data_IF_140811467046
#
_entry.id   IF_140811467046
#
_cell.length_a   1.000
_cell.length_b   1.000
_cell.length_c   1.000
_cell.angle_alpha   90.00
_cell.angle_beta   90.00
_cell.angle_gamma   90.00
#
_symmetry.space_group_name_H-M   'P 1'
#
loop_
_entity.id
_entity.type
_entity.pdbx_description
1 polymer ?
#
# COMPACT_ATOMS: atom_id res chain seq x y z
N UNK A 1 -7.36 27.45 16.31
CA UNK A 1 -6.98 26.63 15.41
C UNK A 1 -7.12 27.89 14.47
N UNK A 2 -7.77 28.79 13.73
CA UNK A 2 -7.67 29.71 13.43
C UNK A 2 -6.20 30.62 13.62
N UNK A 3 -5.89 30.98 14.59
CA UNK A 3 -4.81 31.73 14.93
C UNK A 3 -3.59 31.29 14.51
N UNK A 4 -3.84 30.09 14.20
CA UNK A 4 -2.40 29.45 13.93
C UNK A 4 -2.13 29.71 12.36
N UNK A 5 -3.32 29.76 11.84
CA UNK A 5 -3.59 30.00 9.77
C UNK A 5 -2.97 31.06 9.46
N UNK A 6 -4.06 32.74 10.25
CA UNK A 6 -3.73 33.61 10.40
C UNK A 6 -2.22 34.29 10.21
N UNK A 7 -1.37 33.60 11.16
CA UNK A 7 -0.65 34.25 12.11
C UNK A 7 1.26 33.57 11.27
N UNK A 8 0.88 32.09 10.98
CA UNK A 8 1.83 31.50 10.74
C UNK A 8 1.44 31.02 9.45
N UNK A 9 0.61 30.03 9.02
CA UNK A 9 0.44 29.08 7.67
C UNK A 9 0.19 30.22 6.67
N UNK A 10 -0.47 31.49 6.87
CA UNK A 10 -0.95 32.41 5.49
C UNK A 10 -0.07 33.40 4.94
N UNK A 11 0.88 33.69 5.87
CA UNK A 11 2.09 34.67 6.12
C UNK A 11 3.61 34.15 5.64
N UNK A 12 3.65 32.83 5.90
CA UNK A 12 4.78 32.20 5.62
C UNK A 12 5.23 32.24 3.77
N UNK A 13 5.89 32.74 3.52
CA UNK A 13 6.75 32.28 2.37
C UNK A 13 6.98 30.73 1.86
N UNK A 14 6.30 30.40 0.86
CA UNK A 14 6.23 28.64 0.47
C UNK A 14 8.07 28.89 -0.37
N UNK A 15 8.54 28.11 0.26
CA UNK A 15 9.97 27.67 -0.34
C UNK A 15 10.27 27.24 -1.98
N UNK A 16 9.09 26.79 -2.15
CA UNK A 16 9.16 26.89 -4.07
C UNK A 16 8.83 27.48 -5.16
N UNK A 17 7.63 28.04 -4.50
CA UNK A 17 6.69 28.69 -5.27
C UNK A 17 7.59 30.34 -4.89
N UNK A 18 8.36 31.05 -3.80
CA UNK A 18 8.79 32.07 -2.96
C UNK A 18 7.32 33.25 -3.07
N UNK A 19 6.48 32.84 -2.99
CA UNK A 19 5.29 33.54 -3.13
C UNK A 19 4.55 33.66 -1.19
N UNK A 20 3.79 34.48 -1.13
CA UNK A 20 3.62 34.48 0.48
C UNK A 20 2.10 33.64 -0.28
N UNK A 21 2.17 32.60 0.90
CA UNK A 21 0.90 31.59 0.77
C UNK A 21 -0.11 32.15 0.53
N UNK A 22 -0.96 32.79 1.33
CA UNK A 22 -2.09 33.59 1.39
C UNK A 22 -2.71 34.12 -0.02
N UNK A 23 -1.71 35.07 -0.39
CA UNK A 23 -1.52 35.82 -1.91
C UNK A 23 -1.83 35.47 -2.99
N UNK A 24 -0.82 33.82 -2.60
CA UNK A 24 -0.70 32.52 -3.94
C UNK A 24 -2.12 32.11 -4.29
N UNK A 25 -2.27 31.87 -2.97
CA UNK A 25 -3.86 30.99 -2.82
C UNK A 25 -5.26 32.23 -3.21
N UNK A 26 -5.20 33.11 -2.72
CA UNK A 26 -6.24 34.20 -2.81
C UNK A 26 -6.49 34.99 -4.64
N UNK A 27 -4.98 34.91 -5.30
CA UNK A 27 -4.70 35.33 -6.43
C UNK A 27 -4.90 33.99 -7.93
N UNK A 28 -4.44 33.13 -7.47
CA UNK A 28 -4.65 32.17 -8.37
C UNK A 28 -5.31 30.36 -7.96
N UNK A 29 -5.12 30.03 -7.15
CA UNK A 29 -5.76 28.77 -6.16
C UNK A 29 -7.32 28.87 -6.25
N UNK A 30 -8.00 29.83 -5.42
CA UNK A 30 -9.29 30.17 -5.06
C UNK A 30 -9.74 30.30 -6.17
N UNK A 31 -9.95 30.73 -7.12
CA UNK A 31 -10.78 30.64 -8.86
C UNK A 31 -10.62 29.33 -8.75
N UNK A 32 -10.17 28.50 -9.02
CA UNK A 32 -10.00 27.47 -9.45
C UNK A 32 -10.25 25.93 -8.41
N UNK A 33 -10.89 26.16 -7.20
CA UNK A 33 -10.93 25.47 -6.64
C UNK A 33 -12.51 25.34 -6.99
N UNK A 34 -12.92 24.16 -6.89
CA UNK A 34 -14.54 23.32 -6.82
C UNK A 34 -14.40 23.40 -5.55
N UNK A 35 -15.99 23.83 -5.34
CA UNK A 35 -16.83 23.92 -3.90
C UNK A 35 -16.68 23.09 -2.84
N UNK A 36 -16.29 22.78 -1.35
CA UNK A 36 -15.99 22.00 -0.77
C UNK A 36 -17.30 21.19 -1.14
N UNK A 37 -17.40 19.76 -1.37
CA UNK A 37 -18.85 18.87 -1.37
C UNK A 37 -18.84 18.59 0.13
N UNK A 38 -20.68 18.97 0.06
CA UNK A 38 -21.64 18.98 1.16
C UNK A 38 -21.73 17.29 1.39
N UNK A 39 -20.49 16.27 1.29
CA UNK A 39 -20.20 14.96 1.69
C UNK A 39 -19.18 14.71 1.84
N UNK A 40 -18.92 14.02 3.00
CA UNK A 40 -17.24 13.35 2.85
C UNK A 40 -16.77 13.08 1.59
N UNK A 41 -15.68 13.13 1.07
CA UNK A 41 -14.65 12.32 0.18
C UNK A 41 -15.14 10.23 0.44
N UNK A 42 -15.75 9.95 -0.37
CA UNK A 42 -16.17 8.48 -0.45
C UNK A 42 -14.58 7.97 -1.18
N UNK A 43 -13.58 7.42 0.12
CA UNK A 43 -12.94 6.85 -0.26
C UNK A 43 -12.75 5.14 -0.38
N UNK A 44 -13.80 5.08 -0.61
CA UNK A 44 -14.45 3.84 -1.46
C UNK A 44 -15.42 3.84 -2.23
N UNK A 45 -15.50 2.59 -3.36
CA UNK A 45 -16.51 2.01 -4.00
C UNK A 45 -17.34 2.00 -3.57
N UNK A 46 -18.81 1.98 -3.53
CA UNK A 46 -20.05 1.19 -2.92
C UNK A 46 -21.23 1.36 -4.10
N UNK A 47 -21.35 0.16 -3.33
CA UNK A 47 -22.98 0.30 -4.72
C UNK A 47 -23.91 -0.97 -3.83
N UNK A 48 -25.03 -0.25 -3.84
CA UNK A 48 -25.59 -1.44 -3.31
C UNK A 48 -26.11 -3.08 -4.98
N UNK A 49 -26.03 -4.43 -3.90
CA UNK A 49 -26.17 -5.06 -4.83
C UNK A 49 -26.92 -6.37 -4.51
N UNK A 50 -27.54 -6.65 -5.23
CA UNK A 50 -28.40 -8.14 -4.19
C UNK A 50 -27.70 -9.24 -4.16
N UNK A 51 -28.35 -10.09 -3.18
CA UNK A 51 -26.97 -11.59 -2.89
C UNK A 51 -27.87 -11.82 -3.89
N UNK A 52 -27.49 -12.79 -4.41
CA UNK A 52 -27.51 -14.24 -5.34
C UNK A 52 -28.61 -15.34 -5.13
N UNK A 53 -29.17 -16.39 -5.43
CA UNK A 53 -29.80 -17.15 -4.57
C UNK A 53 -28.62 -18.70 -4.70
N UNK A 54 -27.28 -18.10 -4.66
CA UNK A 54 -26.40 -19.26 -4.42
C UNK A 54 -25.71 -18.39 -3.25
N UNK A 55 -26.02 -17.66 -2.42
CA UNK A 55 -25.41 -16.72 -1.21
C UNK A 55 -24.36 -15.84 -1.69
N UNK A 56 -24.46 -15.36 -2.75
CA UNK A 56 -22.93 -14.88 -3.48
C UNK A 56 -23.59 -12.83 -4.25
N UNK A 57 -22.27 -12.11 -4.08
CA UNK A 57 -22.80 -10.77 -4.27
C UNK A 57 -21.55 -10.34 -5.42
N UNK A 58 -22.09 -10.32 -6.79
CA UNK A 58 -21.47 -9.33 -7.90
C UNK A 58 -20.69 -8.26 -7.99
N UNK A 59 -19.18 -7.67 -7.86
CA UNK A 59 -19.06 -6.75 -7.45
C UNK A 59 -17.64 -6.50 -8.28
N UNK A 60 -17.66 -5.46 -8.98
CA UNK A 60 -16.49 -5.38 -9.86
C UNK A 60 -15.85 -6.49 -10.89
N UNK A 61 -17.09 -7.90 -11.30
CA UNK A 61 -16.85 -8.69 -12.00
C UNK A 61 -16.30 -9.66 -10.86
N UNK A 62 -16.51 -10.20 -9.76
CA UNK A 62 -15.57 -10.33 -8.28
C UNK A 62 -17.01 -11.16 -8.06
N UNK A 63 -17.10 -12.48 -7.35
CA UNK A 63 -17.95 -12.55 -6.58
C UNK A 63 -17.80 -13.01 -5.05
N UNK A 64 -18.70 -12.12 -3.93
CA UNK A 64 -18.41 -12.28 -2.20
C UNK A 64 -19.45 -13.22 -1.76
N UNK A 65 -19.22 -14.06 -1.18
CA UNK A 65 -20.06 -15.07 -0.12
C UNK A 65 -20.71 -13.69 0.80
N UNK A 66 -22.01 -13.64 1.21
CA UNK A 66 -22.68 -13.09 2.12
C UNK A 66 -23.21 -14.43 3.04
N UNK A 67 -23.64 -13.63 4.09
CA UNK A 67 -24.15 -14.48 4.98
C UNK A 67 -25.79 -14.98 4.52
N UNK A 68 -26.34 -16.24 4.86
CA UNK A 68 -27.28 -16.68 3.67
C UNK A 68 -28.46 -16.42 4.57
N UNK A 69 -28.84 -15.74 5.53
CA UNK A 69 -29.79 -14.25 5.64
C UNK A 69 -29.67 -13.55 4.72
N UNK A 70 -29.14 -12.74 4.45
CA UNK A 70 -28.92 -12.06 2.91
C UNK A 70 -29.30 -12.76 1.91
N UNK A 71 -29.58 -13.65 1.69
CA UNK A 71 -30.04 -13.79 0.47
C UNK A 71 -31.47 -13.85 -0.08
N UNK A 72 -31.21 -13.38 -1.44
CA UNK A 72 -32.33 -11.95 -1.99
C UNK A 72 -32.39 -10.88 -1.39
N UNK A 73 -31.68 -10.25 -0.39
CA UNK A 73 -31.89 -8.65 0.34
C UNK A 73 -30.67 -7.82 -1.10
N UNK A 74 -30.61 -6.67 -0.56
CA UNK A 74 -30.20 -5.74 -1.25
C UNK A 74 -28.80 -5.18 -0.38
N UNK A 75 -28.09 -5.88 -0.27
CA UNK A 75 -26.82 -5.44 0.46
C UNK A 75 -25.63 -4.25 0.04
N UNK A 76 -25.46 -3.51 1.03
CA UNK A 76 -24.48 -2.67 0.31
C UNK A 76 -23.37 -2.92 0.67
N UNK A 77 -22.12 -3.18 -0.91
CA UNK A 77 -21.08 -3.41 -0.61
C UNK A 77 -19.96 -2.53 -1.09
N UNK A 78 -19.42 -2.52 -0.10
CA UNK A 78 -17.63 -1.62 0.13
C UNK A 78 -16.80 -2.02 -0.56
N UNK A 79 -15.62 -1.47 -1.63
CA UNK A 79 -14.72 -2.40 -1.72
C UNK A 79 -13.66 -1.16 -2.37
N UNK A 80 -12.43 -1.41 -1.90
CA UNK A 80 -11.29 -0.23 -2.51
C UNK A 80 -9.72 -1.00 -2.48
N UNK A 81 -9.10 -0.94 -3.22
CA UNK A 81 -7.74 -1.49 -3.06
C UNK A 81 -6.81 -0.24 -2.29
N UNK A 82 -7.35 0.89 -2.39
CA UNK A 82 -6.50 1.89 -1.79
C UNK A 82 -6.93 1.78 -0.17
N UNK A 83 -7.62 1.13 0.56
CA UNK A 83 -7.70 0.83 1.98
C UNK A 83 -6.86 -0.33 2.14
N UNK A 84 -6.73 -1.50 1.14
CA UNK A 84 -5.05 -2.65 1.35
C UNK A 84 -4.04 -1.79 1.36
N UNK A 85 -3.91 -0.44 0.51
CA UNK A 85 -2.70 0.16 0.31
C UNK A 85 -2.23 1.05 1.67
N UNK A 86 -3.28 1.57 2.04
CA UNK A 86 -3.21 2.05 3.36
C UNK A 86 -2.79 1.14 4.49
N UNK A 87 -3.43 0.19 4.87
CA UNK A 87 -3.29 -0.90 5.73
C UNK A 87 -2.01 -1.42 6.03
N UNK A 88 -1.55 -2.00 4.52
CA UNK A 88 0.08 -2.16 4.56
C UNK A 88 0.81 -1.16 4.94
N UNK A 89 0.69 0.36 4.55
CA UNK A 89 1.62 1.10 5.02
C UNK A 89 1.49 1.50 6.52
N UNK A 90 0.19 1.33 7.09
CA UNK A 90 0.73 1.59 8.17
C UNK A 90 1.76 0.45 8.97
N UNK A 91 0.84 -1.07 8.32
CA UNK A 91 1.76 -2.15 9.25
C UNK A 91 3.58 -1.53 9.05
N UNK A 92 3.83 -1.62 7.20
CA UNK A 92 4.70 -1.31 6.77
C UNK A 92 5.81 0.34 6.77
N UNK A 93 5.01 0.98 8.16
CA UNK A 93 5.71 2.10 8.43
C UNK A 93 6.79 2.15 9.13
N UNK A 94 7.20 3.67 8.97
CA UNK A 94 8.73 3.88 8.73
C UNK A 94 9.17 4.12 10.31
N UNK A 95 8.30 4.65 11.25
CA UNK A 95 8.46 4.97 12.28
C UNK A 95 8.04 4.32 13.55
N UNK A 96 7.69 3.26 13.60
CA UNK A 96 6.88 2.36 14.62
C UNK A 96 7.51 1.61 15.14
N UNK A 97 9.14 1.61 15.12
CA UNK A 97 10.15 0.83 16.12
C UNK A 97 9.71 -0.54 16.20
N UNK A 98 9.37 -1.20 15.62
CA UNK A 98 9.34 -3.07 15.82
C UNK A 98 10.29 -3.82 14.91
N UNK A 99 10.55 -4.64 15.34
CA UNK A 99 11.63 -5.56 14.52
C UNK A 99 10.91 -5.79 13.03
N UNK A 100 11.78 -6.37 12.16
CA UNK A 100 11.49 -7.08 11.01
C UNK A 100 10.29 -8.34 10.61
N UNK A 101 10.67 -8.78 11.84
CA UNK A 101 10.15 -10.39 11.66
C UNK A 101 8.51 -10.27 12.25
N UNK A 102 8.61 -9.59 13.29
CA UNK A 102 7.19 -8.60 13.70
C UNK A 102 6.63 -7.99 12.62
N UNK A 103 7.13 -7.30 11.73
CA UNK A 103 6.15 -6.45 10.82
C UNK A 103 6.06 -7.30 9.74
N UNK A 104 6.75 -8.95 9.28
CA UNK A 104 6.71 -10.00 8.25
C UNK A 104 5.41 -10.61 8.84
N UNK A 105 5.11 -10.90 10.09
CA UNK A 105 4.29 -11.48 10.96
C UNK A 105 2.57 -10.46 10.78
N UNK A 106 2.54 -9.08 11.39
CA UNK A 106 1.60 -8.69 10.90
C UNK A 106 1.20 -8.59 9.27
N UNK A 107 1.97 -8.34 8.30
CA UNK A 107 1.82 -8.33 7.23
C UNK A 107 0.94 -9.67 6.59
N UNK A 108 1.87 -10.54 7.20
CA UNK A 108 0.97 -12.11 6.19
C UNK A 108 -0.44 -12.69 6.82
N UNK A 109 -0.53 -12.30 8.34
CA UNK A 109 -1.53 -12.50 8.31
C UNK A 109 -2.95 -11.59 7.98
N UNK A 110 -2.38 -9.88 7.88
CA UNK A 110 -2.88 -9.20 6.61
C UNK A 110 -3.86 -9.62 5.32
N UNK A 111 -2.52 -9.62 5.11
CA UNK A 111 -2.76 -10.43 3.43
C UNK A 111 -3.22 -11.82 3.41
N UNK A 112 -3.24 -12.93 3.98
CA UNK A 112 -3.73 -14.23 4.16
C UNK A 112 -5.26 -13.46 4.48
N UNK A 113 -5.78 -12.84 5.73
CA UNK A 113 -7.12 -12.20 5.78
C UNK A 113 -7.43 -11.69 4.54
N UNK A 114 -7.14 -10.92 3.82
CA UNK A 114 -7.27 -10.04 3.06
C UNK A 114 -7.86 -11.03 1.52
N UNK A 115 -6.68 -12.03 1.51
CA UNK A 115 -6.95 -13.11 0.02
C UNK A 115 -8.10 -13.62 0.69
N UNK A 116 -8.14 -14.20 1.86
CA UNK A 116 -9.56 -15.03 2.05
C UNK A 116 -10.65 -14.73 1.81
N UNK A 117 -10.66 -13.31 1.97
CA UNK A 117 -12.16 -12.45 1.54
C UNK A 117 -11.98 -11.96 -0.30
N UNK A 118 -10.68 -11.56 -0.71
CA UNK A 118 -10.90 -11.06 -2.10
C UNK A 118 -10.33 -11.84 -2.72
N UNK A 119 -9.75 -12.65 -2.97
CA UNK A 119 -8.80 -13.61 -3.67
C UNK A 119 -9.56 -14.39 -4.81
N UNK A 120 -10.45 -14.94 -3.96
CA UNK A 120 -11.73 -16.02 -4.90
C UNK A 120 -11.79 -15.06 -6.44
N UNK A 121 -12.43 -14.03 -5.76
CA UNK A 121 -13.09 -12.84 -6.53
C UNK A 121 -12.30 -11.77 -7.35
N UNK A 122 -11.01 -11.50 -7.32
CA UNK A 122 -9.85 -10.72 -7.74
C UNK A 122 -8.66 -11.37 -8.99
N UNK A 123 -8.55 -10.20 -9.34
CA UNK A 123 -7.82 -10.81 -11.04
C UNK A 123 -5.93 -10.95 -10.61
N UNK A 124 -5.20 -12.25 -11.35
CA UNK A 124 -4.31 -12.46 -11.21
C UNK A 124 -2.98 -10.87 -11.36
N UNK A 125 -3.24 -10.18 -12.53
CA UNK A 125 -2.84 -8.73 -12.52
C UNK A 125 -3.07 -8.40 -11.34
N UNK A 126 -3.89 -7.98 -10.96
CA UNK A 126 -4.04 -7.01 -9.60
C UNK A 126 -3.21 -7.21 -8.72
N UNK A 127 -3.02 -8.91 -7.78
CA UNK A 127 -1.97 -9.53 -7.24
C UNK A 127 -0.77 -9.72 -7.00
N UNK A 128 0.29 -9.54 -8.58
CA UNK A 128 1.08 -8.87 -9.38
C UNK A 128 1.44 -7.68 -9.16
N UNK A 129 0.91 -6.69 -9.34
CA UNK A 129 0.94 -5.20 -9.10
C UNK A 129 1.31 -5.21 -7.61
N UNK A 130 0.24 -5.47 -6.77
CA UNK A 130 0.28 -5.22 -5.20
C UNK A 130 1.72 -5.87 -4.85
N UNK A 131 1.73 -6.97 -5.29
CA UNK A 131 3.25 -8.12 -4.98
C UNK A 131 4.40 -6.87 -4.84
N UNK A 132 4.97 -6.80 -6.20
CA UNK A 132 6.06 -5.75 -6.58
C UNK A 132 5.74 -4.55 -5.39
N UNK A 133 4.66 -3.91 -5.74
CA UNK A 133 4.67 -2.92 -4.25
C UNK A 133 4.80 -3.34 -2.88
N UNK A 134 4.35 -4.11 -2.66
CA UNK A 134 4.96 -4.77 -0.99
C UNK A 134 6.21 -5.11 -0.88
N UNK A 135 6.60 -5.81 -2.14
CA UNK A 135 7.83 -6.22 -2.05
C UNK A 135 8.71 -5.16 -2.00
N UNK A 136 8.48 -3.79 -2.54
CA UNK A 136 9.02 -2.49 -2.61
C UNK A 136 9.32 -1.78 -1.50
N UNK A 137 8.25 -1.87 -0.60
CA UNK A 137 7.67 -1.41 0.53
C UNK A 137 8.74 -2.06 1.97
N UNK A 138 8.67 -3.18 1.57
CA UNK A 138 9.63 -3.97 2.92
C UNK A 138 11.02 -3.90 2.30
N UNK A 139 11.89 -3.73 1.18
CA UNK A 139 12.70 -3.38 0.94
C UNK A 139 13.51 -1.51 1.51
N UNK A 140 12.24 -1.24 1.42
CA UNK A 140 12.33 0.21 2.04
C UNK A 140 12.43 0.05 3.42
N UNK A 141 11.64 -0.68 4.28
CA UNK A 141 12.04 -1.49 5.87
C UNK A 141 13.22 -1.25 5.96
N UNK A 142 14.05 -2.51 5.24
CA UNK A 142 15.24 -2.89 5.17
C UNK A 142 16.16 -1.92 5.02
N UNK A 143 15.95 -0.74 4.31
CA UNK A 143 16.94 -0.20 3.73
C UNK A 143 16.78 1.97 4.80
N UNK A 144 16.02 1.38 5.56
CA UNK A 144 15.92 2.64 6.94
C UNK A 144 16.63 2.40 7.68
N UNK A 145 17.38 1.06 8.00
CA UNK A 145 17.89 0.61 9.07
C UNK A 145 19.34 0.95 8.82
N UNK A 146 19.98 2.19 9.38
CA UNK A 146 21.03 2.76 8.73
C UNK A 146 22.56 2.13 9.73
N UNK A 147 22.96 1.65 10.10
CA UNK A 147 23.99 0.95 10.75
C UNK A 147 25.14 0.02 9.90
N UNK A 148 23.76 -0.47 9.13
CA UNK A 148 24.24 -2.08 8.67
C UNK A 148 24.12 -2.00 6.82
N UNK A 149 23.52 -0.79 6.13
CA UNK A 149 23.28 -0.87 4.97
C UNK A 149 24.48 -1.65 3.83
N UNK A 150 25.54 -1.25 3.82
CA UNK A 150 26.83 -1.04 3.83
C UNK A 150 27.04 -3.06 3.44
N UNK A 151 27.54 -3.11 4.92
CA UNK A 151 27.62 -4.54 5.51
C UNK A 151 26.73 -5.64 5.05
N UNK A 152 25.09 -5.16 5.21
CA UNK A 152 24.21 -6.30 5.01
C UNK A 152 24.00 -6.35 3.73
N UNK A 153 24.17 -5.30 2.43
CA UNK A 153 24.25 -5.54 1.14
C UNK A 153 25.46 -6.65 0.49
N UNK A 154 26.54 -5.89 1.01
CA UNK A 154 27.87 -7.13 1.18
C UNK A 154 27.61 -8.45 1.23
N UNK A 155 27.02 -8.89 2.52
CA UNK A 155 26.67 -10.12 2.92
C UNK A 155 25.62 -10.85 2.01
N UNK A 156 24.83 -9.94 1.54
CA UNK A 156 23.65 -10.26 -0.03
C UNK A 156 24.49 -10.71 -1.17
N UNK A 157 25.82 -10.38 -1.38
CA UNK A 157 26.17 -10.58 -2.84
C UNK A 157 26.36 -9.59 -3.76
N UNK A 158 25.91 -8.14 -2.98
CA UNK A 158 26.71 -7.13 -3.83
C UNK A 158 27.53 -6.62 -4.09
N UNK A 159 28.88 -6.51 -4.93
CA UNK A 159 29.57 -6.06 -4.96
C UNK A 159 30.13 -4.68 -4.54
N UNK A 160 31.37 -4.89 -3.70
CA UNK A 160 31.81 -3.46 -2.81
C UNK A 160 31.86 -2.25 -2.97
N UNK A 161 32.11 -1.97 -4.17
CA UNK A 161 31.78 -0.97 -4.87
C UNK A 161 30.78 -0.54 -4.99
N UNK A 162 29.87 -1.26 -5.74
CA UNK A 162 28.33 -0.91 -5.68
C UNK A 162 27.51 -0.68 -4.77
N UNK A 163 28.04 -1.04 -3.29
CA UNK A 163 26.93 -1.59 -2.26
C UNK A 163 27.92 -0.28 -1.50
N UNK A 164 29.00 0.59 -1.52
CA UNK A 164 29.25 1.31 -0.97
C UNK A 164 28.76 2.87 -1.22
N UNK A 165 28.71 2.96 -3.38
CA UNK A 165 27.70 4.23 -3.71
C UNK A 165 26.54 3.84 -3.40
N UNK A 166 25.79 2.85 -2.91
CA UNK A 166 24.43 2.82 -2.92
C UNK A 166 24.41 3.19 -1.18
N UNK A 167 24.89 2.71 -0.17
CA UNK A 167 24.99 3.12 0.98
C UNK A 167 25.27 4.44 1.46
N UNK A 168 26.06 5.15 0.62
CA UNK A 168 26.33 6.57 0.72
C UNK A 168 25.63 7.42 0.46
N UNK A 169 24.70 6.94 -0.59
CA UNK A 169 23.37 7.65 -1.14
C UNK A 169 22.30 8.77 -0.71
N UNK A 170 22.21 9.84 -0.58
CA UNK A 170 21.01 10.79 -0.15
C UNK A 170 19.69 10.46 -0.28
N UNK A 171 19.95 9.62 -1.99
CA UNK A 171 18.32 9.59 -2.27
C UNK A 171 17.44 8.89 -0.80
N UNK A 172 16.16 9.71 -1.01
CA UNK A 172 15.01 8.75 -0.24
C UNK A 172 15.30 7.46 -0.35
N UNK A 173 14.25 6.59 1.22
CA UNK A 173 14.31 5.22 0.69
C UNK A 173 13.64 4.50 0.10
N UNK A 174 12.52 5.10 -0.44
CA UNK A 174 11.67 4.83 -1.18
C UNK A 174 11.99 4.99 -3.02
N UNK A 175 13.33 6.05 -2.96
CA UNK A 175 13.87 6.03 -4.38
C UNK A 175 14.84 4.60 -4.31
N UNK A 176 15.70 4.57 -3.21
CA UNK A 176 16.33 3.23 -2.89
C UNK A 176 16.02 1.88 -3.01
N UNK A 177 14.96 1.55 -2.47
CA UNK A 177 14.57 0.68 -2.47
C UNK A 177 14.08 0.18 -4.33
N UNK A 178 13.96 0.79 -4.78
CA UNK A 178 13.49 0.28 -6.79
C UNK A 178 14.97 0.44 -7.16
N UNK A 179 16.38 0.44 -6.55
CA UNK A 179 17.21 0.48 -7.02
C UNK A 179 17.67 -0.76 -7.45
N UNK A 180 18.86 -1.11 -8.64
CA UNK A 180 19.26 -1.83 -9.14
C UNK A 180 19.88 -2.72 -8.68
N UNK A 181 20.95 -2.14 -7.28
CA UNK A 181 21.42 -2.65 -6.05
C UNK A 181 20.73 -3.77 -5.19
N UNK A 182 19.78 -2.86 -4.70
CA UNK A 182 18.53 -3.14 -3.90
C UNK A 182 17.91 -4.44 -4.53
N UNK A 183 17.60 -4.64 -5.74
CA UNK A 183 16.62 -6.22 -6.03
C UNK A 183 17.99 -6.74 -6.24
N UNK A 184 18.94 -6.83 -6.02
CA UNK A 184 20.66 -7.39 -6.24
C UNK A 184 20.68 -8.16 -4.98
N UNK A 185 20.59 -7.30 -4.01
CA UNK A 185 21.00 -7.42 -2.68
C UNK A 185 19.79 -8.54 -1.89
N UNK A 186 18.25 -7.21 -2.00
CA UNK A 186 17.21 -8.25 -1.60
C UNK A 186 15.95 -8.68 -2.48
N UNK A 187 16.91 -9.53 -2.88
CA UNK A 187 16.44 -10.56 -4.44
C UNK A 187 15.18 -10.76 -3.76
N UNK A 188 14.10 -11.53 -4.68
CA UNK A 188 12.75 -11.67 -4.56
C UNK A 188 12.78 -13.42 -3.29
N UNK A 189 13.59 -13.67 -3.92
CA UNK A 189 13.65 -15.46 -3.19
C UNK A 189 13.95 -14.94 -1.67
N UNK A 190 14.97 -14.67 -1.45
CA UNK A 190 16.00 -13.72 -0.43
C UNK A 190 14.35 -13.38 0.75
N UNK A 191 13.73 -12.04 0.03
CA UNK A 191 12.59 -11.71 0.79
C UNK A 191 11.32 -12.83 0.90
N UNK A 192 11.49 -13.67 0.05
CA UNK A 192 10.69 -14.77 0.76
C UNK A 192 10.75 -16.08 1.50
N UNK A 193 12.61 -15.90 1.40
CA UNK A 193 13.33 -16.75 2.60
C UNK A 193 13.14 -16.09 3.90
N UNK A 194 13.10 -14.71 3.63
CA UNK A 194 12.17 -13.94 5.27
C UNK A 194 10.95 -14.12 5.78
N UNK A 195 10.32 -14.81 5.01
CA UNK A 195 9.05 -14.85 5.13
C UNK A 195 8.08 -14.13 4.57
N UNK A 196 8.58 -13.20 3.70
CA UNK A 196 7.56 -12.78 2.71
C UNK A 196 6.36 -13.33 1.88
N UNK A 197 5.24 -13.19 2.61
CA UNK A 197 4.69 -14.02 1.63
C UNK A 197 3.80 -13.58 -0.19
N UNK A 198 3.89 -14.37 -1.03
CA UNK A 198 3.42 -13.90 -2.14
C UNK A 198 1.81 -14.08 -2.47
N UNK A 199 1.08 -12.99 -2.70
CA UNK A 199 -0.52 -12.90 -3.05
C UNK A 199 -0.58 -14.30 -4.17
N UNK A 200 0.30 -14.17 -5.22
CA UNK A 200 0.22 -15.16 -5.97
C UNK A 200 0.34 -16.27 -5.79
N UNK A 201 1.34 -16.84 -4.95
CA UNK A 201 0.77 -18.10 -4.08
C UNK A 201 -0.10 -18.66 -3.28
N UNK A 202 -0.71 -18.00 -2.45
CA UNK A 202 -1.51 -17.80 -1.91
C UNK A 202 -2.75 -17.63 -2.71
N UNK A 203 -2.79 -17.27 -4.17
CA UNK A 203 -3.81 -17.66 -4.91
C UNK A 203 -3.99 -18.36 -5.92
N UNK A 204 -2.89 -18.72 -6.18
CA UNK A 204 -3.05 -20.62 -6.42
C UNK A 204 -3.42 -21.47 -5.35
N UNK A 205 -3.16 -21.32 -4.19
CA UNK A 205 -3.25 -22.20 -3.23
C UNK A 205 -4.90 -22.22 -2.75
N UNK A 206 -5.52 -21.01 -3.45
CA UNK A 206 -6.99 -20.96 -3.63
C UNK A 206 -7.63 -21.58 -4.62
N UNK A 207 -6.72 -22.11 -5.81
CA UNK A 207 -7.53 -22.39 -6.90
C UNK A 207 -8.67 -23.64 -6.57
N UNK A 208 -8.43 -24.53 -5.89
CA UNK A 208 -9.07 -25.60 -5.48
C UNK A 208 -10.76 -25.07 -5.13
N UNK A 209 -10.56 -24.43 -4.32
CA UNK A 209 -12.16 -23.57 -3.81
C UNK A 209 -12.41 -22.60 -4.85
N UNK A 210 -12.15 -22.66 -5.92
CA UNK A 210 -12.64 -21.72 -7.36
C UNK A 210 -13.53 -22.54 -8.46
N UNK A 211 -12.83 -23.96 -8.25
CA UNK A 211 -13.20 -24.71 -9.15
C UNK A 211 -14.84 -25.44 -8.69
N UNK A 212 -15.12 -25.68 -7.17
CA UNK A 212 -16.36 -26.34 -6.95
C UNK A 212 -17.07 -25.36 -6.36
N UNK A 213 -16.99 -24.04 -6.36
CA UNK A 213 -18.21 -22.97 -6.75
C UNK A 213 -18.91 -22.53 -8.19
#
# INVERSE_FOLDING_TARGET
MLHWEATVADVRIHGTTRKQVRDHFDAAEKNELLPLPTERFANFSEARRKVNRDGHVAIDHAFYSAPPEYVGRSVWARWDVRRFKQRVREITGRSRGISMDRRLGELRRYVRGWMGYFGIASQLKLFDKLDQWIRRRIRMCYWKRPKRRRTMLIRLGVPRRQAIRHARSRKGYWRMAKTIASNVGLTNKWLQEQGLLSMKTLWAELAPLRRTA
#
